data_IF_518901388482
#
_entry.id   IF_518901388482
#
_cell.length_a   1.000
_cell.length_b   1.000
_cell.length_c   1.000
_cell.angle_alpha   90.00
_cell.angle_beta   90.00
_cell.angle_gamma   90.00
#
_symmetry.space_group_name_H-M   'P 1'
#
loop_
_entity.id
_entity.type
_entity.pdbx_description
1 polymer ?
#
# COMPACT_ATOMS: atom_id res chain seq x y z
N UNK A 1 -3.08 -32.56 27.35
CA UNK A 1 -4.46 -31.76 26.16
C UNK A 1 -4.93 -31.33 27.36
N UNK A 2 -5.47 -29.80 27.14
CA UNK A 2 -5.99 -28.83 27.45
C UNK A 2 -7.22 -28.98 26.47
N UNK A 3 -8.59 -29.30 27.02
CA UNK A 3 -10.05 -29.31 26.45
C UNK A 3 -10.45 -28.48 27.12
N UNK A 4 -11.05 -27.09 26.39
CA UNK A 4 -11.72 -26.07 27.13
C UNK A 4 -13.18 -26.35 26.48
N UNK A 5 -14.23 -26.70 26.73
CA UNK A 5 -15.58 -27.01 27.15
C UNK A 5 -16.11 -25.91 27.37
N UNK A 6 -16.88 -24.88 26.24
CA UNK A 6 -17.20 -24.00 26.57
C UNK A 6 -18.31 -23.70 24.85
N UNK A 7 -19.49 -23.14 25.03
CA UNK A 7 -20.10 -22.90 23.79
C UNK A 7 -19.40 -22.05 22.90
N UNK A 8 -19.44 -22.17 21.65
CA UNK A 8 -18.19 -21.77 20.19
C UNK A 8 -18.98 -20.80 19.95
N UNK A 9 -18.66 -19.10 20.57
CA UNK A 9 -18.58 -18.57 20.15
C UNK A 9 -17.59 -17.86 19.34
N UNK A 10 -18.08 -17.41 18.13
CA UNK A 10 -17.37 -16.66 16.70
C UNK A 10 -16.62 -15.65 16.92
N UNK A 11 -15.67 -15.33 16.85
CA UNK A 11 -15.16 -13.49 16.52
C UNK A 11 -15.93 -12.81 15.63
N UNK A 12 -15.98 -11.96 15.53
CA UNK A 12 -16.31 -10.96 14.49
C UNK A 12 -16.10 -11.15 13.09
N UNK A 13 -14.93 -11.53 13.22
CA UNK A 13 -13.91 -12.34 11.60
C UNK A 13 -14.31 -13.36 11.64
N UNK A 14 -15.05 -14.52 11.85
CA UNK A 14 -15.98 -15.48 11.88
C UNK A 14 -14.63 -16.59 12.70
N UNK A 15 -13.46 -16.18 13.23
CA UNK A 15 -12.71 -17.11 13.78
C UNK A 15 -13.02 -17.44 15.04
N UNK A 16 -13.09 -19.02 15.65
CA UNK A 16 -13.65 -19.24 16.33
C UNK A 16 -12.41 -19.52 17.97
N UNK A 17 -12.87 -19.31 18.80
CA UNK A 17 -11.72 -18.84 19.96
C UNK A 17 -11.06 -20.12 20.06
N UNK A 18 -11.18 -21.37 19.33
CA UNK A 18 -10.45 -22.18 19.23
C UNK A 18 -9.47 -22.62 18.16
N UNK A 19 -10.10 -21.73 17.04
CA UNK A 19 -8.52 -21.69 15.69
C UNK A 19 -7.96 -20.58 16.50
N UNK A 20 -8.43 -19.85 17.49
CA UNK A 20 -7.59 -17.89 17.89
C UNK A 20 -6.52 -19.17 18.86
N UNK A 21 -6.95 -19.51 19.60
CA UNK A 21 -5.93 -20.64 20.39
C UNK A 21 -5.12 -21.60 19.52
N UNK A 22 -5.18 -22.10 18.44
CA UNK A 22 -4.58 -23.10 17.77
C UNK A 22 -3.49 -21.82 16.90
N UNK A 23 -3.59 -20.71 16.71
CA UNK A 23 -3.06 -19.64 15.79
C UNK A 23 -1.97 -19.25 16.97
N UNK A 24 -2.39 -19.09 18.41
CA UNK A 24 -1.54 -18.61 19.36
C UNK A 24 -0.60 -20.02 20.03
N UNK A 25 -1.00 -20.70 19.69
CA UNK A 25 -0.50 -22.50 20.05
C UNK A 25 0.76 -22.46 19.08
N UNK A 26 0.50 -22.06 17.27
CA UNK A 26 1.45 -22.14 16.19
C UNK A 26 2.84 -21.07 17.22
N UNK A 27 2.70 -20.00 17.50
CA UNK A 27 3.25 -18.65 17.48
C UNK A 27 3.60 -19.10 19.07
N UNK A 28 3.48 -19.71 19.73
CA UNK A 28 4.07 -20.39 21.36
C UNK A 28 5.22 -21.88 20.70
N UNK A 29 4.40 -22.36 19.50
CA UNK A 29 5.50 -23.52 18.89
C UNK A 29 6.55 -23.26 18.29
N UNK A 30 7.02 -21.90 18.27
CA UNK A 30 8.32 -21.19 17.44
C UNK A 30 8.10 -21.32 16.15
N UNK A 31 6.73 -21.31 15.52
CA UNK A 31 6.59 -21.39 14.18
C UNK A 31 6.18 -19.64 14.04
N UNK A 32 6.81 -18.75 13.06
CA UNK A 32 6.85 -17.38 13.05
C UNK A 32 5.95 -17.01 11.86
N UNK A 33 5.13 -16.11 11.41
CA UNK A 33 4.81 -15.41 10.02
C UNK A 33 5.97 -15.74 9.20
N UNK A 34 6.97 -15.13 9.21
CA UNK A 34 8.23 -15.84 8.41
C UNK A 34 8.21 -17.04 7.91
N UNK A 35 8.43 -17.81 9.03
CA UNK A 35 8.45 -19.41 8.87
C UNK A 35 7.54 -20.34 8.25
N UNK A 36 6.29 -19.64 8.47
CA UNK A 36 4.95 -20.27 7.34
C UNK A 36 5.27 -19.85 6.50
N UNK A 37 5.97 -18.60 5.69
CA UNK A 37 6.17 -18.03 4.48
C UNK A 37 7.01 -18.82 3.72
N UNK A 38 8.38 -19.08 4.72
CA UNK A 38 9.26 -20.44 4.18
C UNK A 38 8.95 -21.49 3.90
N UNK A 39 8.22 -21.85 4.43
CA UNK A 39 7.67 -23.26 4.59
C UNK A 39 6.49 -23.16 3.08
N UNK A 40 5.86 -22.68 3.01
CA UNK A 40 4.73 -22.10 1.76
C UNK A 40 6.11 -21.99 0.58
N UNK A 41 6.60 -21.48 0.52
CA UNK A 41 7.63 -21.40 -0.46
C UNK A 41 8.86 -22.64 -0.57
N UNK A 42 9.45 -23.55 0.38
CA UNK A 42 9.98 -24.52 -0.20
C UNK A 42 8.78 -25.49 -0.44
N UNK A 43 7.77 -25.61 0.09
CA UNK A 43 6.40 -26.42 -0.61
C UNK A 43 5.79 -25.81 -1.80
N UNK A 44 6.54 -24.98 -2.65
CA UNK A 44 6.44 -24.79 -4.15
C UNK A 44 5.05 -24.07 -3.78
N UNK A 45 4.32 -23.72 -2.75
CA UNK A 45 2.71 -22.73 -2.77
C UNK A 45 3.63 -21.44 -3.42
N UNK A 46 4.42 -21.61 -4.08
CA UNK A 46 5.01 -20.05 -4.62
C UNK A 46 3.97 -19.45 -5.43
N UNK A 47 3.02 -20.05 -6.46
CA UNK A 47 2.23 -19.75 -7.26
C UNK A 47 0.67 -18.46 -6.26
N UNK A 48 0.98 -18.19 -5.04
CA UNK A 48 0.14 -16.80 -4.94
C UNK A 48 0.43 -15.57 -5.32
N UNK A 49 -0.64 -15.44 -5.72
CA UNK A 49 -0.47 -14.11 -6.72
C UNK A 49 -0.76 -12.74 -5.52
N UNK A 50 -1.10 -13.28 -3.92
CA UNK A 50 -1.20 -12.01 -2.82
C UNK A 50 -0.33 -10.88 -3.22
N UNK A 51 -0.76 -9.69 -2.96
CA UNK A 51 -0.08 -8.49 -3.52
C UNK A 51 -1.07 -7.33 -2.47
N UNK A 52 -0.30 -6.52 -2.42
CA UNK A 52 -0.85 -5.22 -1.62
C UNK A 52 -0.34 -4.10 -2.73
N UNK A 53 -1.49 -3.41 -2.56
CA UNK A 53 -1.98 -1.32 -3.43
C UNK A 53 -2.04 -0.98 -1.92
N UNK A 54 -0.57 -0.26 -1.84
CA UNK A 54 -0.99 0.88 -0.42
C UNK A 54 -0.78 2.70 -1.08
N UNK A 55 -1.86 2.89 -0.56
CA UNK A 55 -2.39 4.20 -0.90
C UNK A 55 -2.26 5.14 0.43
N UNK A 56 -1.22 6.34 0.22
CA UNK A 56 -0.71 6.60 1.23
C UNK A 56 -1.14 8.37 0.88
N UNK A 57 -2.43 8.77 1.93
CA UNK A 57 -2.83 9.55 2.26
C UNK A 57 -1.62 10.85 2.94
N UNK A 58 -1.46 11.92 1.61
CA UNK A 58 -0.25 12.22 2.68
C UNK A 58 -0.68 13.49 2.98
N UNK A 59 -0.17 13.68 4.78
CA UNK A 59 -0.90 14.78 5.84
C UNK A 59 -2.21 14.74 6.64
N UNK A 60 -2.55 13.05 6.48
CA UNK A 60 -3.86 12.84 7.37
C UNK A 60 -5.31 12.99 7.56
N UNK A 61 -5.67 12.36 6.51
CA UNK A 61 -7.15 12.67 6.08
C UNK A 61 -8.03 12.78 7.21
N UNK A 62 -8.49 13.31 6.86
CA UNK A 62 -9.85 13.93 8.09
C UNK A 62 -10.61 12.42 7.99
N UNK A 63 -10.74 11.44 9.12
CA UNK A 63 -11.97 10.32 8.59
C UNK A 63 -13.00 10.40 9.03
N UNK A 64 -13.23 11.60 9.61
CA UNK A 64 -14.75 11.88 10.50
C UNK A 64 -14.96 12.04 9.56
N UNK A 65 -14.92 12.77 8.14
CA UNK A 65 -15.53 13.70 7.31
C UNK A 65 -15.20 13.03 6.26
N UNK A 66 -14.94 11.71 6.44
CA UNK A 66 -14.99 10.55 4.98
C UNK A 66 -15.74 9.46 5.43
N UNK A 67 -15.33 8.65 6.61
CA UNK A 67 -15.97 7.12 6.67
C UNK A 67 -16.86 7.33 8.28
N UNK A 68 -16.71 8.72 8.87
CA UNK A 68 -17.21 8.30 10.52
C UNK A 68 -18.12 9.34 10.77
N UNK A 69 -18.74 9.85 9.62
CA UNK A 69 -19.81 11.17 10.23
C UNK A 69 -20.58 10.79 11.43
N UNK A 70 -20.04 11.66 11.91
CA UNK A 70 -20.53 12.19 13.83
C UNK A 70 -22.20 12.91 13.98
N UNK A 71 -23.18 12.41 12.92
CA UNK A 71 -24.17 13.01 12.61
C UNK A 71 -25.44 13.80 13.83
N UNK A 72 -25.12 13.11 14.84
CA UNK A 72 -25.26 13.42 16.16
C UNK A 72 -24.72 14.35 16.91
N UNK A 73 -23.30 14.99 17.13
CA UNK A 73 -22.44 15.63 17.59
C UNK A 73 -23.12 17.14 17.06
N UNK A 74 -22.79 18.16 17.81
CA UNK A 74 -22.80 19.32 17.09
C UNK A 74 -22.47 19.88 15.55
N UNK A 75 -22.54 20.40 15.26
CA UNK A 75 -22.24 21.42 13.52
C UNK A 75 -20.38 21.09 13.76
N UNK A 76 -20.10 21.92 15.03
CA UNK A 76 -18.56 22.06 15.28
C UNK A 76 -17.59 21.15 15.19
N UNK A 77 -18.64 19.66 15.01
CA UNK A 77 -17.76 18.22 15.22
C UNK A 77 -18.21 17.69 13.64
N UNK A 78 -19.49 17.90 13.80
CA UNK A 78 -19.96 16.89 12.71
C UNK A 78 -19.54 17.35 10.83
N UNK A 79 -19.39 18.78 10.82
CA UNK A 79 -19.23 19.41 9.92
C UNK A 79 -20.23 19.57 8.87
N UNK A 80 -20.28 20.12 7.61
CA UNK A 80 -21.37 20.57 6.77
C UNK A 80 -22.08 19.24 5.74
N UNK A 81 -20.81 18.11 5.77
CA UNK A 81 -20.81 17.00 4.55
C UNK A 81 -22.06 15.60 5.11
N UNK A 82 -22.66 15.55 4.51
CA UNK A 82 -24.21 14.38 4.64
C UNK A 82 -23.48 13.21 4.44
N UNK A 83 -24.17 12.16 5.14
CA UNK A 83 -23.79 10.63 5.18
C UNK A 83 -25.20 10.52 3.58
N UNK A 84 -24.26 9.50 2.70
CA UNK A 84 -24.81 8.57 1.67
C UNK A 84 -25.30 7.12 2.00
N UNK A 85 -25.92 6.58 1.66
CA UNK A 85 -26.17 4.89 2.07
C UNK A 85 -25.23 4.45 0.74
N UNK A 86 -24.24 3.07 1.47
CA UNK A 86 -24.16 2.21 0.65
C UNK A 86 -24.55 1.45 -0.29
N UNK A 87 -23.83 0.06 -0.67
CA UNK A 87 -24.33 -1.12 -1.27
C UNK A 87 -24.37 -1.98 0.31
N UNK A 88 -24.00 -2.02 1.17
CA UNK A 88 -24.10 -2.60 2.42
C UNK A 88 -25.15 -1.64 3.51
N UNK A 89 -26.20 -2.32 3.68
CA UNK A 89 -27.38 -2.38 4.66
C UNK A 89 -26.45 -1.27 5.95
N UNK A 90 -26.74 -0.28 6.69
CA UNK A 90 -26.04 0.19 7.65
C UNK A 90 -25.00 0.89 7.83
N UNK A 91 -24.12 0.65 6.67
CA UNK A 91 -22.70 1.24 6.13
C UNK A 91 -23.31 2.76 5.70
N UNK A 92 -22.83 3.94 6.09
CA UNK A 92 -22.77 4.96 5.82
C UNK A 92 -21.51 5.86 5.25
N UNK A 93 -21.03 6.49 4.41
CA UNK A 93 -20.04 7.27 3.95
C UNK A 93 -20.23 8.93 3.74
N UNK A 94 -19.45 9.57 3.44
CA UNK A 94 -19.49 10.97 2.84
C UNK A 94 -19.94 10.81 1.55
N UNK A 95 -21.25 12.00 1.43
CA UNK A 95 -21.70 11.79 0.15
C UNK A 95 -20.99 12.30 -1.03
N UNK A 96 -19.73 12.80 -0.83
CA UNK A 96 -18.83 13.08 -1.97
C UNK A 96 -17.93 12.16 -2.09
N UNK A 97 -18.05 10.86 -1.97
CA UNK A 97 -18.07 9.75 -2.53
C UNK A 97 -18.37 8.62 -3.04
N UNK A 98 -19.74 8.51 -3.84
CA UNK A 98 -20.83 8.38 -4.91
C UNK A 98 -20.28 6.47 -4.91
N UNK A 99 -19.38 6.64 -5.91
CA UNK A 99 -18.65 5.60 -6.49
C UNK A 99 -17.91 4.20 -5.06
N UNK A 100 -17.25 4.53 -4.09
CA UNK A 100 -16.97 4.07 -3.33
C UNK A 100 -18.10 3.89 -2.78
N UNK A 101 -19.15 4.26 -2.36
CA UNK A 101 -19.89 3.75 -1.48
C UNK A 101 -20.84 2.78 -2.41
N UNK A 102 -20.74 2.52 -3.44
CA UNK A 102 -21.34 1.45 -4.64
C UNK A 102 -20.16 0.27 -4.79
N UNK A 103 -19.10 0.30 -3.92
CA UNK A 103 -18.47 -0.88 -3.41
C UNK A 103 -17.87 -1.51 -2.34
N UNK A 104 -18.72 -0.86 -1.26
CA UNK A 104 -18.93 -1.18 -0.11
C UNK A 104 -18.51 -2.31 0.34
N UNK A 105 -19.67 -4.06 -0.10
CA UNK A 105 -19.37 -4.58 0.01
C UNK A 105 -18.00 -5.38 -0.12
N UNK A 106 -16.98 -4.44 -0.14
CA UNK A 106 -15.75 -5.20 -1.20
C UNK A 106 -14.80 -4.23 -0.16
N UNK A 107 -15.00 -3.73 0.72
CA UNK A 107 -14.38 -2.57 1.45
C UNK A 107 -14.37 -2.93 2.92
N UNK A 108 -13.56 -2.50 4.29
CA UNK A 108 -13.43 -2.40 5.59
C UNK A 108 -12.88 -1.39 6.08
N UNK A 109 -14.00 0.31 6.04
CA UNK A 109 -13.73 1.41 6.71
C UNK A 109 -13.03 1.39 8.14
N UNK A 110 -11.97 1.66 8.46
CA UNK A 110 -11.65 1.66 10.07
C UNK A 110 -11.70 2.91 10.46
N UNK A 111 -12.38 2.89 11.34
CA UNK A 111 -12.90 4.23 12.06
C UNK A 111 -11.60 4.51 13.57
N UNK A 112 -10.58 4.02 13.78
CA UNK A 112 -10.01 3.63 14.94
C UNK A 112 -8.78 3.14 14.65
N UNK A 113 -7.72 3.92 13.97
CA UNK A 113 -6.44 3.78 13.48
C UNK A 113 -5.59 4.05 15.43
N UNK A 114 -4.85 3.55 15.59
CA UNK A 114 -3.79 4.13 16.71
C UNK A 114 -2.78 3.21 16.84
N UNK A 115 -1.68 4.53 17.54
CA UNK A 115 -0.41 4.35 16.95
C UNK A 115 0.61 5.11 16.57
N UNK A 116 -0.30 6.23 16.01
CA UNK A 116 0.97 7.25 15.63
C UNK A 116 1.47 7.94 16.70
N UNK A 117 2.77 7.97 17.25
CA UNK A 117 3.40 8.64 18.37
C UNK A 117 3.39 10.05 18.78
N UNK A 118 2.79 10.68 17.68
CA UNK A 118 2.59 12.37 17.75
C UNK A 118 2.47 12.29 16.33
N UNK A 119 1.93 13.70 16.54
CA UNK A 119 1.06 14.87 15.21
C UNK A 119 2.56 15.48 14.15
N UNK A 120 3.39 14.64 14.47
CA UNK A 120 4.84 15.11 12.94
C UNK A 120 4.25 14.16 11.66
N UNK A 121 4.22 14.89 10.74
CA UNK A 121 3.88 14.13 9.21
C UNK A 121 5.19 13.47 8.39
N UNK A 122 5.29 12.43 9.22
CA UNK A 122 6.59 11.14 8.92
C UNK A 122 5.82 10.16 8.65
N UNK A 123 5.80 9.60 7.43
CA UNK A 123 5.18 8.59 6.79
C UNK A 123 5.60 7.15 7.16
N UNK A 124 6.69 7.31 8.20
CA UNK A 124 7.76 6.13 8.62
C UNK A 124 6.37 5.25 9.26
N UNK A 125 5.29 5.75 10.22
CA UNK A 125 4.43 4.70 10.63
C UNK A 125 3.97 3.85 9.57
N UNK A 126 2.93 4.12 8.78
CA UNK A 126 2.47 3.76 7.91
C UNK A 126 2.63 2.68 7.12
N UNK A 127 4.38 2.67 6.78
CA UNK A 127 5.10 1.76 6.30
C UNK A 127 5.60 0.56 6.92
N UNK A 128 5.69 0.98 8.09
CA UNK A 128 6.92 0.30 9.20
C UNK A 128 5.54 -0.59 10.14
N UNK A 129 4.82 0.08 10.55
CA UNK A 129 3.64 0.12 11.83
C UNK A 129 4.69 0.59 13.12
N UNK A 130 5.31 1.15 13.03
CA UNK A 130 6.39 1.48 14.50
C UNK A 130 7.00 2.88 14.07
N UNK A 131 6.93 3.35 15.33
CA UNK A 131 7.48 5.07 15.65
C UNK A 131 9.02 5.16 14.88
N UNK A 132 9.10 6.26 14.32
CA UNK A 132 10.54 6.56 13.80
C UNK A 132 11.52 6.90 15.26
N UNK A 133 10.92 6.74 16.01
CA UNK A 133 11.66 7.84 17.72
C UNK A 133 12.46 6.19 18.32
N UNK A 134 13.17 6.06 18.40
CA UNK A 134 14.41 4.80 19.29
C UNK A 134 14.43 3.69 17.80
N UNK A 135 14.67 3.93 16.65
CA UNK A 135 14.81 2.83 15.65
C UNK A 135 16.11 2.06 16.46
N UNK A 136 16.15 0.84 15.65
CA UNK A 136 17.23 0.28 16.07
C UNK A 136 18.28 -0.15 14.63
N UNK A 137 19.33 0.00 14.61
CA UNK A 137 21.18 0.52 13.72
C UNK A 137 19.89 -0.45 12.57
N UNK A 138 20.22 1.06 11.40
CA UNK A 138 19.43 0.44 10.13
C UNK A 138 18.26 0.89 9.74
N UNK A 139 17.12 1.28 10.81
CA UNK A 139 16.30 1.22 11.18
C UNK A 139 15.24 0.41 10.52
N UNK A 140 13.73 0.44 11.03
CA UNK A 140 12.93 -0.49 10.89
C UNK A 140 12.62 -0.66 8.87
N UNK A 141 12.54 -1.88 8.69
CA UNK A 141 11.74 -1.80 7.61
C UNK A 141 10.58 -2.00 6.85
N UNK A 142 10.30 -1.01 5.68
CA UNK A 142 9.11 -1.40 5.48
C UNK A 142 8.22 -2.35 5.03
N UNK A 143 6.84 -1.96 5.15
CA UNK A 143 6.31 -2.91 4.77
C UNK A 143 6.60 -4.32 3.43
N UNK A 144 6.90 -3.24 2.37
CA UNK A 144 7.41 -3.47 0.83
C UNK A 144 8.73 -4.37 1.04
N UNK A 145 9.37 -3.89 1.48
CA UNK A 145 10.72 -4.46 1.75
C UNK A 145 11.01 -5.62 2.64
N UNK A 146 9.76 -5.95 3.87
CA UNK A 146 9.94 -6.99 4.55
C UNK A 146 9.36 -8.35 3.27
N UNK A 147 8.11 -7.69 2.40
CA UNK A 147 7.89 -8.81 1.16
C UNK A 147 8.27 -8.91 0.62
N UNK A 148 9.35 -7.66 0.22
CA UNK A 148 10.45 -8.26 -0.71
C UNK A 148 11.55 -9.05 -0.43
N UNK A 149 11.95 -9.34 0.87
CA UNK A 149 12.90 -10.11 1.55
C UNK A 149 12.38 -11.70 1.51
N UNK A 150 11.17 -11.73 2.03
CA UNK A 150 10.74 -12.93 2.34
C UNK A 150 9.90 -13.70 1.27
N UNK A 151 9.27 -12.84 0.30
CA UNK A 151 8.82 -13.67 -0.43
C UNK A 151 8.91 -13.20 -2.35
N UNK A 152 10.07 -12.29 -1.75
CA UNK A 152 11.11 -12.54 -3.41
C UNK A 152 9.59 -11.74 -4.56
N UNK A 153 10.43 -11.70 -5.54
CA UNK A 153 9.39 -11.19 -6.53
C UNK A 153 8.68 -12.93 -7.34
N UNK A 154 7.45 -12.43 -7.77
CA UNK A 154 6.60 -13.54 -8.13
C UNK A 154 6.78 -13.96 -10.03
N UNK A 155 7.31 -12.46 -10.40
CA UNK A 155 8.62 -12.67 -12.13
C UNK A 155 9.88 -12.14 -11.54
N UNK A 156 10.66 -12.45 -12.09
CA UNK A 156 11.86 -12.15 -11.90
C UNK A 156 12.28 -10.82 -12.88
N UNK A 157 11.74 -10.35 -13.49
CA UNK A 157 11.45 -9.12 -14.57
C UNK A 157 10.77 -8.22 -14.04
N UNK A 158 9.92 -7.87 -12.89
CA UNK A 158 8.62 -7.11 -12.16
C UNK A 158 10.00 -7.26 -10.61
N UNK A 159 10.25 -5.77 -10.39
CA UNK A 159 10.69 -6.09 -9.29
C UNK A 159 9.36 -6.56 -7.77
N UNK A 160 9.48 -7.00 -6.50
CA UNK A 160 8.78 -7.34 -5.58
C UNK A 160 8.16 -6.17 -4.72
N UNK A 161 8.76 -4.91 -5.06
CA UNK A 161 8.42 -3.64 -4.29
C UNK A 161 8.47 -2.90 -5.18
N UNK A 162 7.26 -1.96 -5.59
CA UNK A 162 7.63 -0.70 -6.70
C UNK A 162 6.95 0.71 -5.95
N UNK A 163 7.72 1.48 -6.06
CA UNK A 163 6.79 2.81 -5.19
C UNK A 163 6.54 3.71 -6.34
N UNK A 164 5.40 4.17 -6.28
CA UNK A 164 4.75 5.30 -7.50
C UNK A 164 4.93 6.56 -6.74
N UNK A 165 5.96 6.91 -6.03
CA UNK A 165 6.42 8.11 -4.77
C UNK A 165 6.87 8.70 -5.83
N UNK A 166 6.20 10.31 -6.00
CA UNK A 166 7.19 11.46 -7.49
C UNK A 166 7.81 11.94 -6.05
N UNK A 167 8.45 12.80 -6.29
CA UNK A 167 9.26 13.94 -5.27
C UNK A 167 8.38 14.87 -4.98
N UNK A 168 8.06 15.37 -3.72
CA UNK A 168 7.58 16.28 -2.86
C UNK A 168 8.22 17.29 -2.20
N UNK A 169 7.14 18.65 -2.21
CA UNK A 169 8.02 19.84 -1.45
C UNK A 169 8.40 19.35 0.41
N UNK A 170 7.16 18.45 1.01
CA UNK A 170 7.82 17.86 1.75
C UNK A 170 7.62 16.64 1.50
N UNK A 171 9.55 15.99 1.88
CA UNK A 171 10.05 14.87 1.62
C UNK A 171 9.65 13.64 2.11
N UNK A 172 8.86 13.59 3.51
CA UNK A 172 8.02 12.51 3.81
C UNK A 172 6.84 11.61 3.16
N UNK A 173 6.51 12.94 2.41
CA UNK A 173 5.28 12.57 1.17
C UNK A 173 5.36 12.15 0.30
N UNK A 174 6.88 12.31 0.06
CA UNK A 174 7.36 11.10 -1.86
C UNK A 174 7.95 10.19 -1.24
N UNK A 175 8.32 9.34 -0.16
CA UNK A 175 8.57 8.22 0.59
C UNK A 175 7.65 6.59 0.26
N UNK A 176 8.33 6.05 -0.60
CA UNK A 176 7.43 5.18 -1.22
C UNK A 176 7.67 3.98 0.23
N UNK A 177 8.55 4.18 1.26
CA UNK A 177 9.12 3.19 2.75
C UNK A 177 10.51 3.08 2.11
N UNK A 178 11.07 2.95 3.30
CA UNK A 178 12.27 2.72 3.61
C UNK A 178 12.71 0.82 3.64
N UNK A 179 14.01 0.54 3.13
CA UNK A 179 14.32 -0.78 3.02
C UNK A 179 14.75 -1.26 4.76
N UNK A 180 15.11 -0.11 5.66
CA UNK A 180 15.72 -0.30 7.05
C UNK A 180 16.73 -0.89 6.79
N UNK A 181 17.11 -1.82 7.82
CA UNK A 181 18.29 -3.09 7.73
C UNK A 181 17.96 -4.22 7.47
N UNK A 182 17.24 -4.27 6.34
CA UNK A 182 17.33 -5.25 4.91
C UNK A 182 18.22 -4.85 4.32
N UNK A 183 18.51 -3.48 4.13
CA UNK A 183 18.97 -3.51 3.08
C UNK A 183 18.54 -2.95 1.45
N UNK A 184 19.45 -2.16 0.70
CA UNK A 184 18.96 -1.78 -0.31
C UNK A 184 18.53 -2.69 -1.08
N UNK A 185 19.16 -3.89 -1.71
CA UNK A 185 18.40 -4.55 -2.43
C UNK A 185 16.87 -5.43 -2.12
N UNK A 186 16.26 -5.03 -1.16
CA UNK A 186 14.81 -4.55 -0.70
C UNK A 186 14.21 -3.41 -0.88
N UNK A 187 15.25 -2.49 -1.04
CA UNK A 187 14.75 -0.96 -1.48
C UNK A 187 13.22 -1.00 -2.20
N UNK A 188 12.15 0.02 -2.69
CA UNK A 188 11.28 0.26 -3.76
C UNK A 188 12.06 0.66 -4.72
N UNK A 189 11.82 -0.06 -5.95
CA UNK A 189 12.05 0.22 -7.04
C UNK A 189 11.06 1.20 -7.91
N UNK A 190 11.57 2.47 -8.58
CA UNK A 190 10.66 3.68 -8.18
C UNK A 190 11.01 4.07 -9.95
N UNK A 191 10.20 3.93 -10.68
CA UNK A 191 9.81 4.04 -12.02
C UNK A 191 9.90 5.47 -12.51
N UNK A 192 9.65 6.42 -11.52
CA UNK A 192 9.86 7.52 -12.47
C UNK A 192 11.28 8.46 -12.33
N UNK A 193 11.61 9.57 -13.30
CA UNK A 193 12.45 9.86 -13.66
C UNK A 193 13.42 9.29 -14.27
N UNK A 194 14.58 9.56 -14.26
CA UNK A 194 16.08 9.25 -15.32
C UNK A 194 15.88 7.85 -15.30
N UNK A 195 15.47 7.23 -14.02
CA UNK A 195 15.36 5.70 -14.23
C UNK A 195 14.39 4.77 -14.98
N UNK A 196 13.51 5.67 -15.88
CA UNK A 196 12.62 5.61 -16.52
C UNK A 196 13.64 5.35 -18.32
N UNK A 197 13.92 5.75 -18.51
CA UNK A 197 14.88 6.36 -19.81
C UNK A 197 15.96 4.72 -19.57
N UNK A 198 16.69 4.61 -18.41
CA UNK A 198 17.57 3.37 -18.39
C UNK A 198 16.61 1.98 -18.58
N UNK A 199 15.70 2.13 -18.52
CA UNK A 199 14.75 0.62 -18.75
C UNK A 199 14.75 -0.01 -20.38
N UNK A 200 15.12 0.88 -21.26
CA UNK A 200 15.41 0.74 -22.45
C UNK A 200 17.19 0.41 -22.79
N UNK A 201 17.30 -0.78 -23.42
CA UNK A 201 18.53 -1.21 -24.09
C UNK A 201 18.77 -0.12 -24.78
N UNK A 202 20.33 0.37 -24.84
CA UNK A 202 20.86 0.99 -26.11
C UNK A 202 20.98 0.48 -26.56
N UNK A 203 20.61 1.16 -28.12
CA UNK A 203 20.63 1.15 -29.51
C UNK A 203 22.04 -0.13 -30.32
N UNK A 204 23.12 0.22 -29.16
CA UNK A 204 24.57 -0.83 -29.46
C UNK A 204 24.05 -1.53 -28.66
N UNK A 205 23.73 -2.31 -27.35
CA UNK A 205 23.16 -3.61 -27.00
C UNK A 205 22.15 -4.46 -27.35
N UNK A 206 22.87 -5.53 -28.01
CA UNK A 206 22.00 -6.95 -28.50
C UNK A 206 21.37 -7.45 -27.38
N UNK A 207 20.53 -8.07 -26.61
CA UNK A 207 19.92 -9.30 -26.25
C UNK A 207 21.00 -10.20 -26.09
N UNK A 208 21.56 -11.03 -27.18
CA UNK A 208 22.57 -11.61 -26.78
C UNK A 208 24.24 -11.07 -26.20
N UNK A 209 24.31 -9.75 -26.54
CA UNK A 209 25.72 -9.26 -25.90
C UNK A 209 24.99 -8.97 -24.22
N UNK A 210 23.79 -8.91 -23.94
CA UNK A 210 23.29 -8.71 -22.81
C UNK A 210 23.28 -10.03 -21.65
N UNK A 211 22.91 -11.17 -22.43
CA UNK A 211 23.25 -12.73 -22.12
C UNK A 211 24.31 -13.03 -22.12
N UNK A 212 25.19 -12.77 -22.44
CA UNK A 212 26.83 -13.20 -22.54
C UNK A 212 27.56 -12.52 -21.06
N UNK A 213 27.13 -10.85 -21.18
CA UNK A 213 27.38 -10.40 -19.80
C UNK A 213 26.75 -10.70 -18.77
N UNK A 214 25.74 -11.45 -18.75
CA UNK A 214 24.74 -11.89 -17.28
C UNK A 214 25.67 -13.17 -16.85
N UNK A 215 26.39 -13.97 -17.41
CA UNK A 215 26.49 -15.45 -17.58
C UNK A 215 27.88 -15.00 -16.89
N UNK A 216 28.93 -14.02 -17.45
CA UNK A 216 29.91 -13.39 -17.40
C UNK A 216 30.01 -12.80 -15.44
N UNK A 217 29.12 -11.93 -15.42
CA UNK A 217 28.72 -11.38 -14.24
C UNK A 217 28.26 -12.96 -13.31
N UNK A 218 27.66 -13.42 -13.20
CA UNK A 218 27.21 -14.45 -12.72
C UNK A 218 28.57 -16.10 -12.30
N UNK A 219 29.17 -15.73 -13.28
CA UNK A 219 30.70 -16.41 -12.78
C UNK A 219 31.75 -15.89 -11.66
N UNK A 220 31.72 -14.17 -12.31
CA UNK A 220 32.55 -13.66 -11.46
C UNK A 220 31.67 -13.25 -10.02
N UNK A 221 30.30 -13.33 -9.88
CA UNK A 221 30.04 -13.11 -8.55
C UNK A 221 30.27 -14.79 -8.13
N UNK A 222 30.11 -15.92 -8.80
CA UNK A 222 30.45 -17.71 -8.08
C UNK A 222 31.78 -17.16 -7.14
N UNK A 223 32.60 -16.56 -8.27
CA UNK A 223 34.07 -16.25 -7.83
C UNK A 223 34.21 -15.74 -6.45
N UNK A 224 33.39 -14.75 -6.61
CA UNK A 224 34.01 -13.91 -5.35
C UNK A 224 33.49 -14.57 -4.16
N UNK A 225 32.35 -15.12 -4.01
CA UNK A 225 31.41 -15.75 -3.44
C UNK A 225 32.46 -16.99 -2.40
N UNK A 226 33.41 -17.30 -3.60
CA UNK A 226 34.45 -18.39 -2.81
C UNK A 226 35.55 -17.96 -1.88
N UNK A 227 35.93 -16.52 -2.47
CA UNK A 227 36.80 -15.56 -1.58
C UNK A 227 36.47 -14.60 -0.70
N UNK A 228 34.99 -14.40 -0.37
CA UNK A 228 34.94 -13.06 0.53
C UNK A 228 33.55 -13.77 1.18
N UNK A 229 33.55 -13.55 2.17
CA UNK A 229 32.49 -13.50 3.50
C UNK A 229 31.79 -12.30 2.92
N UNK A 230 31.68 -11.27 2.80
CA UNK A 230 31.41 -9.75 2.56
C UNK A 230 29.63 -9.72 2.21
N UNK A 231 28.74 -9.48 3.28
CA UNK A 231 27.74 -9.70 3.15
C UNK A 231 26.69 -8.44 2.26
N UNK A 232 27.58 -7.44 1.63
CA UNK A 232 27.25 -6.03 0.98
C UNK A 232 27.66 -6.74 -0.60
N UNK A 233 28.34 -7.25 -0.64
CA UNK A 233 28.73 -7.72 -2.26
C UNK A 233 27.65 -8.56 -2.59
N UNK A 234 26.81 -9.40 -1.64
CA UNK A 234 25.67 -10.06 -2.16
C UNK A 234 24.44 -9.28 -2.81
N UNK A 235 24.18 -7.98 -1.82
CA UNK A 235 23.08 -7.48 -2.15
C UNK A 235 23.53 -6.49 -3.25
N UNK A 236 24.63 -6.33 -3.94
CA UNK A 236 25.02 -5.68 -5.00
C UNK A 236 24.68 -6.61 -6.53
N UNK A 237 24.97 -8.10 -6.14
CA UNK A 237 25.42 -9.49 -6.84
C UNK A 237 23.36 -8.94 -7.52
N UNK A 238 22.61 -9.13 -6.25
CA UNK A 238 21.08 -9.35 -6.25
C UNK A 238 20.77 -8.50 -7.24
N UNK A 239 20.72 -6.63 -6.82
CA UNK A 239 20.64 -5.83 -7.54
C UNK A 239 20.92 -5.85 -9.12
N UNK A 240 22.28 -6.40 -9.49
CA UNK A 240 22.44 -6.00 -10.85
C UNK A 240 21.72 -7.54 -11.74
N UNK A 241 21.55 -8.39 -11.12
CA UNK A 241 20.78 -9.38 -11.36
C UNK A 241 19.15 -9.10 -11.88
N UNK A 242 18.83 -8.62 -10.72
CA UNK A 242 17.68 -8.00 -10.98
C UNK A 242 17.44 -7.03 -12.02
N UNK A 243 18.33 -5.95 -11.75
CA UNK A 243 18.68 -5.04 -13.36
C UNK A 243 18.29 -5.39 -15.03
N UNK A 244 19.30 -6.82 -14.75
CA UNK A 244 19.53 -7.49 -15.96
C UNK A 244 18.21 -8.16 -16.45
N UNK A 245 17.47 -8.94 -15.15
CA UNK A 245 16.24 -9.44 -15.88
C UNK A 245 15.19 -8.56 -16.27
N UNK A 246 15.46 -7.02 -15.42
CA UNK A 246 14.39 -5.93 -15.82
C UNK A 246 14.83 -5.74 -17.29
N UNK A 247 16.23 -5.92 -17.72
CA UNK A 247 16.00 -5.10 -19.53
C UNK A 247 15.89 -6.06 -20.31
N UNK A 248 15.94 -7.71 -19.98
CA UNK A 248 16.03 -8.74 -20.71
C UNK A 248 14.38 -8.99 -21.17
N UNK A 249 13.36 -8.19 -20.30
CA UNK A 249 11.58 -8.75 -20.37
C UNK A 249 11.29 -7.50 -20.76
N UNK A 250 10.11 -7.19 -21.68
CA UNK A 250 9.08 -5.73 -21.66
C UNK A 250 8.24 -5.91 -20.64
N UNK A 251 8.51 -6.97 -19.92
CA UNK A 251 7.32 -7.00 -18.82
C UNK A 251 6.66 -5.57 -17.86
N UNK A 252 7.81 -5.58 -17.25
CA UNK A 252 7.70 -4.26 -16.24
C UNK A 252 7.42 -3.08 -17.61
N UNK A 253 8.24 -2.63 -18.54
CA UNK A 253 7.93 -1.68 -19.28
C UNK A 253 6.36 -1.74 -19.93
N UNK A 254 6.21 -3.08 -20.59
CA UNK A 254 4.53 -2.55 -20.74
C UNK A 254 3.57 -2.58 -19.32
N UNK A 255 3.80 -3.14 -18.52
CA UNK A 255 3.07 -2.88 -17.33
C UNK A 255 2.98 -1.27 -17.17
N UNK A 256 3.85 -0.26 -17.14
CA UNK A 256 4.06 0.65 -16.84
C UNK A 256 3.65 1.91 -18.16
N UNK A 257 3.47 0.93 -19.45
CA UNK A 257 2.97 1.77 -20.64
C UNK A 257 1.72 1.63 -20.66
N UNK A 258 1.17 3.00 -20.10
CA UNK A 258 -0.55 3.32 -19.80
C UNK A 258 -0.87 3.29 -21.47
N UNK A 259 -0.70 3.06 -22.39
CA UNK A 259 -1.73 3.57 -23.70
C UNK A 259 -1.69 2.13 -24.27
N UNK A 260 -1.04 1.32 -23.28
CA UNK A 260 -1.37 -0.41 -23.48
C UNK A 260 -2.15 -1.16 -23.28
N UNK A 261 -3.09 -0.29 -22.43
CA UNK A 261 -4.06 -0.40 -21.46
C UNK A 261 -5.88 -0.16 -22.12
N UNK A 262 -6.65 -0.77 -22.34
CA UNK A 262 -8.09 -0.41 -22.65
C UNK A 262 -8.19 1.04 -22.63
N UNK A 263 -8.61 1.67 -23.91
CA UNK A 263 -9.00 2.96 -23.95
C UNK A 263 -10.41 3.46 -22.46
N UNK A 264 -11.05 2.16 -23.07
CA UNK A 264 -12.20 2.39 -21.60
C UNK A 264 -12.19 2.68 -20.28
N UNK A 265 -11.05 1.12 -20.42
CA UNK A 265 -10.50 1.18 -19.01
C UNK A 265 -9.98 2.39 -18.25
N UNK A 266 -8.97 2.98 -19.16
CA UNK A 266 -8.15 4.34 -18.40
C UNK A 266 -9.14 5.74 -18.48
N UNK A 267 -10.40 5.83 -19.39
CA UNK A 267 -11.28 6.40 -19.12
C UNK A 267 -12.22 6.40 -17.80
N UNK A 268 -12.62 5.04 -17.27
CA UNK A 268 -12.70 5.00 -15.75
C UNK A 268 -12.30 5.49 -14.53
N UNK A 269 -10.97 5.24 -14.81
CA UNK A 269 -9.84 5.50 -13.70
C UNK A 269 -9.65 7.22 -14.24
N UNK A 270 -9.75 7.62 -15.70
CA UNK A 270 -9.47 9.29 -15.69
C UNK A 270 -7.78 9.22 -15.47
N UNK A 271 -7.50 11.34 -15.32
CA UNK A 271 -5.90 11.24 -15.49
C UNK A 271 -6.20 12.12 -14.15
N UNK A 272 -6.66 12.66 -13.55
CA UNK A 272 -6.71 13.55 -12.60
C UNK A 272 -5.77 14.74 -12.56
N UNK A 273 -4.63 15.08 -11.27
CA UNK A 273 -3.93 16.30 -11.80
C UNK A 273 -2.70 14.79 -11.85
N UNK A 274 -1.57 15.65 -12.33
CA UNK A 274 -0.48 15.28 -12.29
C UNK A 274 0.49 15.83 -11.62
N UNK A 275 0.37 17.44 -11.52
CA UNK A 275 1.12 17.92 -10.53
C UNK A 275 0.26 17.82 -8.93
N UNK A 276 1.62 17.73 -8.24
CA UNK A 276 1.42 18.06 -6.37
C UNK A 276 0.84 19.21 -5.98
N UNK A 277 0.03 18.77 -5.10
CA UNK A 277 -0.61 20.03 -4.47
C UNK A 277 -0.01 20.13 -3.43
N UNK A 278 0.37 21.42 -3.40
CA UNK A 278 1.36 22.31 -2.46
C UNK A 278 2.52 21.44 -2.26
N UNK A 279 3.03 21.29 -1.37
CA UNK A 279 3.70 20.34 -0.74
C UNK A 279 3.92 18.97 -0.59
N UNK A 280 2.50 18.28 -1.22
CA UNK A 280 1.94 17.24 -0.51
C UNK A 280 2.24 16.42 -2.37
N UNK A 281 1.89 15.33 -2.21
CA UNK A 281 1.84 14.06 -3.74
C UNK A 281 0.30 14.81 -4.26
N UNK A 282 0.56 14.61 -5.78
CA UNK A 282 0.20 14.83 -7.06
C UNK A 282 -1.39 14.06 -6.66
N UNK A 283 -2.79 14.60 -7.05
CA UNK A 283 -4.28 13.74 -7.45
C UNK A 283 -4.17 12.96 -8.52
N UNK A 284 -2.90 12.33 -8.99
CA UNK A 284 -2.93 11.62 -10.13
C UNK A 284 -3.41 10.02 -10.06
N UNK A 285 -4.98 9.84 -10.96
CA UNK A 285 -5.57 8.92 -10.96
C UNK A 285 -4.88 7.71 -11.96
N UNK A 286 -3.96 8.50 -12.63
CA UNK A 286 -3.14 7.32 -13.26
C UNK A 286 -2.45 6.38 -12.68
N UNK A 287 -1.68 6.99 -11.31
CA UNK A 287 -0.89 5.88 -10.71
C UNK A 287 -1.82 4.85 -9.80
N UNK A 288 -3.15 4.93 -9.75
CA UNK A 288 -4.01 3.67 -9.23
C UNK A 288 -4.30 2.71 -10.33
N UNK A 289 -4.00 3.00 -11.60
CA UNK A 289 -4.16 2.49 -12.73
C UNK A 289 -2.91 1.78 -13.00
N UNK A 290 -1.77 2.30 -12.98
CA UNK A 290 -0.76 1.57 -12.95
C UNK A 290 -0.02 0.60 -11.88
N UNK A 291 -0.77 0.87 -10.87
CA UNK A 291 -0.74 0.01 -9.63
C UNK A 291 -1.33 -1.50 -10.08
N UNK A 292 -2.84 -1.20 -10.67
CA UNK A 292 -3.25 -2.47 -10.73
C UNK A 292 -2.33 -3.46 -11.90
N UNK A 293 -1.59 -2.97 -12.88
CA UNK A 293 -1.06 -3.31 -13.69
C UNK A 293 0.16 -3.61 -14.03
N UNK A 294 0.95 -3.15 -12.39
CA UNK A 294 1.92 -3.38 -11.99
C UNK A 294 1.54 -4.80 -10.98
N UNK A 295 1.00 -5.40 -10.11
CA UNK A 295 0.72 -5.98 -8.98
C UNK A 295 -0.10 -7.15 -10.53
N UNK A 296 -0.58 -7.13 -11.23
CA UNK A 296 -0.74 -8.15 -12.35
C UNK A 296 0.18 -8.57 -13.19
N UNK A 297 1.06 -7.58 -13.32
CA UNK A 297 2.51 -7.97 -13.77
C UNK A 297 3.66 -8.85 -12.91
N UNK A 298 3.25 -9.15 -11.57
CA UNK A 298 4.01 -9.70 -10.62
C UNK A 298 4.70 -8.96 -9.42
N UNK A 299 4.42 -8.06 -9.72
CA UNK A 299 4.73 -6.99 -8.06
C UNK A 299 3.83 -7.30 -6.94
N UNK A 300 4.79 -7.23 -6.00
CA UNK A 300 4.29 -7.98 -4.28
C UNK A 300 3.47 -6.84 -3.58
N UNK A 301 4.14 -5.68 -3.41
CA UNK A 301 3.48 -4.48 -2.82
C UNK A 301 4.04 -3.13 -4.10
N UNK A 302 2.91 -2.44 -4.64
CA UNK A 302 3.02 -1.45 -5.11
C UNK A 302 2.27 -0.47 -3.88
N UNK A 303 3.34 0.75 -3.45
CA UNK A 303 2.72 2.19 -2.93
C UNK A 303 2.78 3.08 -3.34
N UNK A 304 2.01 3.68 -3.56
CA UNK A 304 1.36 5.00 -4.26
C UNK A 304 0.88 6.61 -3.22
N UNK A 305 1.56 7.34 -3.48
CA UNK A 305 0.84 8.61 -2.83
C UNK A 305 0.11 9.40 -3.47
N UNK A 306 -1.05 9.84 -2.43
CA UNK A 306 -2.45 10.89 -2.99
C UNK A 306 -2.62 12.02 -2.33
N UNK A 307 -2.56 13.16 -2.92
CA UNK A 307 -2.91 14.57 -2.51
C UNK A 307 -2.37 14.89 -1.29
N UNK A 308 -2.59 15.81 -0.56
CA UNK A 308 -1.96 16.32 1.02
C UNK A 308 -3.57 16.73 1.74
N UNK A 309 -3.33 16.11 2.59
CA UNK A 309 -4.88 15.93 3.27
C UNK A 309 -4.77 17.04 4.52
N UNK A 310 -3.53 17.75 4.36
CA UNK A 310 -2.64 18.56 5.91
C UNK A 310 -3.89 19.79 5.95
N UNK A 311 -5.34 20.03 6.04
CA UNK A 311 -6.43 21.25 5.80
C UNK A 311 -6.02 21.61 7.51
N UNK A 312 -5.34 22.51 7.70
CA UNK A 312 -5.42 23.32 8.67
C UNK A 312 -6.81 24.76 8.60
N UNK A 313 -6.91 24.57 7.50
CA UNK A 313 -7.97 26.00 7.23
C UNK A 313 -8.99 24.74 5.72
N UNK A 314 -9.93 26.06 5.82
CA UNK A 314 -10.98 25.27 4.76
C UNK A 314 -11.16 23.90 4.31
N UNK A 315 -10.97 23.28 5.15
CA UNK A 315 -11.17 21.91 5.38
C UNK A 315 -12.38 21.14 4.21
N UNK A 316 -13.51 21.29 4.79
CA UNK A 316 -14.76 20.32 3.54
C UNK A 316 -14.74 21.59 2.22
N UNK A 317 -14.29 22.63 1.97
CA UNK A 317 -14.27 23.07 0.73
C UNK A 317 -13.06 22.35 -0.15
N UNK A 318 -11.87 22.68 0.31
CA UNK A 318 -10.54 21.94 -0.17
C UNK A 318 -11.05 20.32 -0.23
N UNK A 319 -11.73 19.43 0.76
CA UNK A 319 -12.11 18.00 0.33
C UNK A 319 -12.82 17.68 -0.46
N UNK A 320 -14.12 18.77 -0.72
CA UNK A 320 -14.96 18.50 -1.79
C UNK A 320 -14.46 18.73 -2.86
N UNK A 321 -13.79 19.82 -3.44
CA UNK A 321 -13.76 20.31 -4.59
C UNK A 321 -12.40 19.80 -5.32
N UNK A 322 -11.56 19.10 -4.35
CA UNK A 322 -10.33 18.97 -5.14
C UNK A 322 -9.96 17.51 -4.59
N UNK A 323 -10.28 16.88 -3.58
CA UNK A 323 -9.15 15.95 -3.53
C UNK A 323 -10.60 14.35 -3.27
N UNK A 324 -11.70 14.17 -2.74
CA UNK A 324 -12.58 13.56 -2.36
C UNK A 324 -13.30 13.24 -3.79
N UNK A 325 -13.70 13.81 -4.55
CA UNK A 325 -14.07 13.40 -6.20
C UNK A 325 -12.71 12.48 -6.63
N UNK A 326 -11.86 12.88 -6.91
CA UNK A 326 -10.54 11.99 -7.43
C UNK A 326 -10.22 10.65 -6.60
N UNK A 327 -10.24 10.89 -5.17
CA UNK A 327 -9.95 9.98 -4.51
C UNK A 327 -11.10 8.90 -4.75
N UNK A 328 -12.61 9.56 -4.91
CA UNK A 328 -13.49 8.48 -5.09
C UNK A 328 -13.43 7.78 -6.15
N UNK A 329 -13.39 8.22 -7.70
CA UNK A 329 -13.17 7.67 -9.08
C UNK A 329 -12.13 6.48 -8.52
N UNK A 330 -10.43 7.18 -8.12
CA UNK A 330 -9.35 6.59 -8.26
C UNK A 330 -9.68 5.48 -7.27
N UNK A 331 -10.01 5.13 -6.19
CA UNK A 331 -10.03 4.10 -5.38
C UNK A 331 -11.50 3.28 -5.71
N UNK A 332 -11.93 3.34 -5.91
CA UNK A 332 -13.39 2.79 -6.26
C UNK A 332 -13.19 1.94 -7.39
N UNK A 333 -12.84 2.35 -8.55
CA UNK A 333 -12.77 2.03 -9.88
C UNK A 333 -11.52 0.76 -9.28
N UNK A 334 -10.54 1.40 -8.73
CA UNK A 334 -9.53 0.33 -8.52
C UNK A 334 -9.86 -1.13 -7.85
N UNK A 335 -10.41 -0.67 -7.27
CA UNK A 335 -11.27 -1.90 -6.32
C UNK A 335 -12.55 -2.41 -7.36
N UNK A 336 -12.89 -2.39 -8.26
CA UNK A 336 -13.93 -2.86 -8.77
C UNK A 336 -13.65 -3.34 -10.06
N UNK A 337 -12.14 -2.65 -10.51
CA UNK A 337 -11.51 -2.98 -11.69
C UNK A 337 -10.73 -4.72 -10.80
N UNK A 338 -10.19 -4.41 -9.97
CA UNK A 338 -9.50 -5.71 -9.37
C UNK A 338 -10.28 -6.82 -9.07
N UNK A 339 -11.54 -6.44 -8.73
CA UNK A 339 -12.61 -7.72 -8.36
C UNK A 339 -13.62 -8.32 -9.67
N UNK A 340 -13.45 -7.31 -10.92
CA UNK A 340 -13.74 -8.01 -12.48
C UNK A 340 -12.58 -8.32 -13.10
N UNK A 341 -11.49 -8.59 -12.39
CA UNK A 341 -10.07 -9.29 -13.13
C UNK A 341 -9.57 -10.30 -12.16
N UNK A 342 -10.48 -10.95 -11.16
CA UNK A 342 -10.91 -11.94 -10.64
C UNK A 342 -8.98 -12.01 -9.21
N UNK A 343 -8.55 -10.76 -9.46
CA UNK A 343 -7.96 -10.54 -8.47
C UNK A 343 -8.43 -10.09 -6.80
N UNK A 344 -9.43 -9.68 -6.27
CA UNK A 344 -10.44 -9.27 -5.81
C UNK A 344 -9.93 -10.49 -3.85
N UNK A 345 -9.66 -11.41 -4.20
CA UNK A 345 -8.92 -12.03 -3.41
C UNK A 345 -7.46 -12.16 -3.01
N UNK A 346 -6.57 -11.88 -4.16
CA UNK A 346 -5.60 -12.00 -4.30
C UNK A 346 -4.83 -10.45 -3.63
N UNK A 347 -5.56 -9.59 -4.19
CA UNK A 347 -5.30 -8.14 -3.67
C UNK A 347 -5.33 -7.01 -2.85
N UNK A 348 -4.43 -7.42 -1.72
CA UNK A 348 -5.20 -5.92 -0.73
C UNK A 348 -4.94 -4.87 -1.21
N UNK A 349 -6.17 -3.68 -1.37
CA UNK A 349 -5.77 -2.59 -1.14
C UNK A 349 -6.31 -1.66 0.20
N UNK A 350 -5.14 -1.10 0.45
CA UNK A 350 -4.84 0.31 1.90
C UNK A 350 -5.27 1.38 1.53
N UNK A 351 -5.79 1.98 2.10
CA UNK A 351 -5.45 3.44 1.74
C UNK A 351 -5.27 4.57 3.74
N UNK A 352 -4.94 4.92 3.59
CA UNK A 352 -4.68 5.43 5.23
C UNK A 352 -3.45 7.14 5.02
N UNK A 353 -3.78 7.49 6.44
CA UNK A 353 -2.26 8.31 6.71
C UNK A 353 -1.97 8.21 7.81
N UNK A 354 -0.83 9.34 7.87
CA UNK A 354 0.19 9.07 9.60
C UNK A 354 -0.76 8.96 10.48
N UNK A 355 -1.97 9.94 10.79
CA UNK A 355 -2.40 10.27 12.18
C UNK A 355 -4.04 10.55 11.54
N UNK A 356 -4.33 10.86 12.69
CA UNK A 356 -6.30 11.43 12.33
C UNK A 356 -6.12 12.98 12.69
N UNK A 357 -6.92 13.37 12.69
CA UNK A 357 -7.52 15.08 12.79
C UNK A 357 -8.23 15.13 13.86
N UNK A 358 -8.13 16.24 14.67
CA UNK A 358 -9.31 17.19 15.35
C UNK A 358 -10.12 16.85 14.82
N UNK A 359 -12.00 16.50 16.16
CA UNK A 359 -12.79 16.38 16.09
C UNK A 359 -13.72 17.54 15.43
N UNK A 360 -12.80 18.56 16.85
CA UNK A 360 -13.21 20.02 16.78
C UNK A 360 -13.22 20.64 15.31
N UNK A 361 -13.82 21.48 14.72
CA UNK A 361 -13.64 22.09 13.30
C UNK A 361 -12.63 23.51 14.02
N UNK A 362 -11.64 24.25 13.52
CA UNK A 362 -10.92 25.05 14.16
C UNK A 362 -11.53 26.55 13.63
N UNK A 363 -10.73 27.76 14.43
CA UNK A 363 -11.52 28.49 14.09
C UNK A 363 -11.39 28.97 11.99
N UNK A 364 -10.47 28.71 11.53
CA UNK A 364 -10.30 28.40 10.31
C UNK A 364 -10.46 27.49 9.45
N UNK A 365 -11.91 27.09 9.71
CA UNK A 365 -12.56 25.79 8.81
C UNK A 365 -11.89 25.13 8.76
N UNK A 366 -10.29 24.36 9.65
CA UNK A 366 -9.44 23.44 9.32
C UNK A 366 -10.03 22.28 10.03
N UNK A 367 -9.31 21.05 10.60
CA UNK A 367 -8.82 20.06 11.45
C UNK A 367 -7.44 19.87 11.84
N UNK A 368 -6.96 20.48 13.29
CA UNK A 368 -5.85 19.98 13.38
C UNK A 368 -5.25 18.93 13.61
N UNK A 369 -4.06 18.23 14.08
CA UNK A 369 -3.41 17.05 13.98
C UNK A 369 -4.07 16.62 15.14
N UNK A 370 -4.53 15.18 15.29
CA UNK A 370 -4.76 14.94 16.17
C UNK A 370 -4.16 12.94 16.00
N UNK A 371 -2.89 12.90 17.10
CA UNK A 371 -2.22 11.50 16.61
C UNK A 371 -3.13 10.22 17.30
N UNK A 372 -4.23 10.72 18.09
CA UNK A 372 -4.69 9.64 18.88
C UNK A 372 -5.79 8.69 18.33
N UNK A 373 -6.38 8.92 17.24
CA UNK A 373 -7.28 8.72 16.48
C UNK A 373 -7.40 8.59 14.88
N UNK A 374 -6.86 7.75 14.21
CA UNK A 374 -7.14 7.98 12.56
C UNK A 374 -8.13 7.10 12.25
N UNK A 375 -8.23 7.18 10.85
CA UNK A 375 -9.05 6.15 9.72
C UNK A 375 -8.04 6.02 8.61
N UNK A 376 -8.72 4.93 7.83
CA UNK A 376 -8.11 4.40 6.34
C UNK A 376 -9.10 3.83 6.19
N UNK A 377 -9.07 2.83 5.05
CA UNK A 377 -10.06 1.66 3.97
C UNK A 377 -8.92 0.75 3.54
N UNK A 378 -9.60 -0.42 3.94
CA UNK A 378 -9.07 -1.65 3.43
C UNK A 378 -9.85 -2.25 2.51
N UNK A 379 -9.80 -2.90 1.16
CA UNK A 379 -10.66 -3.65 0.40
C UNK A 379 -9.62 -4.74 0.04
N UNK A 380 -10.46 -6.05 -0.36
CA UNK A 380 -9.94 -7.35 -1.54
C UNK A 380 -9.30 -8.34 -0.17
N UNK A 381 -8.36 -8.73 -1.36
CA UNK A 381 -7.16 -9.36 -0.48
C UNK A 381 -7.96 -11.11 0.50
N UNK A 382 -9.07 -11.16 0.13
CA UNK A 382 -10.08 -12.20 0.45
C UNK A 382 -10.21 -12.18 2.01
N UNK A 383 -10.25 -10.84 2.61
CA UNK A 383 -10.68 -10.46 3.66
C UNK A 383 -12.15 -10.74 3.77
N UNK A 384 -12.87 -11.28 5.10
CA UNK A 384 -14.33 -10.91 5.36
C UNK A 384 -14.58 -9.31 5.16
N UNK A 385 -14.97 -8.83 3.75
CA UNK A 385 -15.16 -7.20 3.64
C UNK A 385 -16.93 -6.88 3.98
N UNK A 386 -17.16 -5.79 3.65
CA UNK A 386 -18.87 -5.35 3.79
C UNK A 386 -19.20 -5.11 5.05
N UNK A 387 -18.01 -4.73 6.00
CA UNK A 387 -17.94 -4.52 7.38
C UNK A 387 -17.30 -3.30 8.13
N UNK A 388 -17.66 -2.63 8.92
CA UNK A 388 -16.99 -1.62 9.45
C UNK A 388 -15.85 -2.15 10.85
N UNK A 389 -14.38 -1.37 10.89
CA UNK A 389 -14.14 -1.43 12.25
C UNK A 389 -13.79 -0.41 12.88
N UNK A 390 -14.02 -0.43 14.27
CA UNK A 390 -14.02 0.63 15.25
C UNK A 390 -13.66 -0.25 16.86
N UNK A 391 -13.58 0.78 17.53
CA UNK A 391 -13.25 0.25 19.32
C UNK A 391 -14.20 -0.60 19.81
N UNK A 392 -15.27 -0.33 18.86
CA UNK A 392 -16.13 -0.63 19.27
C UNK A 392 -16.27 -2.43 19.51
N UNK A 393 -15.49 -2.66 18.03
CA UNK A 393 -15.58 -4.22 18.27
C UNK A 393 -14.37 -5.29 19.12
N UNK A 394 -13.44 -4.30 19.48
CA UNK A 394 -12.17 -4.66 20.44
C UNK A 394 -12.62 -4.45 21.98
#
# INVERSE_FOLDING_TARGET
>A
MLACNGRGGRLCDGVTRRDALKIGALGLGGMSLPDLLQAEQRAGISGSHKAVIMIYMCGAPPHQDMYDLKMEAPSSIRGPFQPIDTNVPGIQICEHMPMLAKVMDKCIPLRSLYGSPNGSHDSFICYTGHSFVNQPPGDWPSMGAVVSKTQGATNVSVPPFIGLSPNTGHPPYGSPGHPGFLGISHGAFRPSGPSRANMKLNSGITLGRLGNRKQLLTSLAAFRRSHSENSSLAGLDDLNRQALDILTSSRLADALDLSKEDPAVRERYGKGSPKNFGDGAPRNLEHFLMARRLVEAGARVVTLNFGRWDFHSNNHTTARDTHLPLFDRGLATLIADLYERGLGDDVSVVAWGEFGRTPQINKNAGRDHWPQVGGGLIAGGGMQTGQVLSLIHI
#
